data_IF_307719368894
#
_entry.id   IF_307719368894
#
_cell.length_a   1.000
_cell.length_b   1.000
_cell.length_c   1.000
_cell.angle_alpha   90.00
_cell.angle_beta   90.00
_cell.angle_gamma   90.00
#
_symmetry.space_group_name_H-M   'P 1'
#
loop_
_entity.id
_entity.type
_entity.pdbx_description
1 polymer ?
#
# COMPACT_ATOMS: atom_id res chain seq x y z
N UNK A 1 18.72 -1.71 3.74
CA UNK A 1 18.39 -1.72 5.09
C UNK A 1 18.79 -3.12 6.06
N UNK A 2 19.49 -3.25 6.63
CA UNK A 2 19.55 -4.67 7.34
C UNK A 2 18.02 -5.15 7.90
N UNK A 3 17.84 -7.08 8.14
CA UNK A 3 16.49 -7.63 8.08
C UNK A 3 16.35 -6.63 9.58
N UNK A 4 17.44 -6.30 10.23
CA UNK A 4 17.06 -6.17 11.97
C UNK A 4 16.65 -4.79 12.32
N UNK A 5 17.42 -3.80 11.02
CA UNK A 5 16.77 -2.24 11.15
C UNK A 5 15.43 -2.26 11.00
N UNK A 6 14.48 -3.47 9.63
CA UNK A 6 14.08 -3.01 8.88
C UNK A 6 12.75 -3.31 9.83
N UNK A 7 13.26 -4.78 10.48
CA UNK A 7 12.02 -5.20 11.32
C UNK A 7 12.12 -4.57 13.12
N UNK A 8 12.96 -4.05 13.09
CA UNK A 8 12.80 -2.98 14.42
C UNK A 8 12.37 -1.58 14.14
N UNK A 9 12.33 -0.96 12.64
CA UNK A 9 11.39 0.04 12.26
C UNK A 9 9.82 -0.20 12.26
N UNK A 10 9.59 -1.11 11.99
CA UNK A 10 8.33 -1.51 11.50
C UNK A 10 7.57 -1.67 13.25
N UNK A 11 8.34 -2.49 13.94
CA UNK A 11 7.88 -2.54 15.33
C UNK A 11 7.97 -1.42 16.12
N UNK A 12 8.76 -0.83 16.35
CA UNK A 12 9.01 0.92 17.07
C UNK A 12 8.57 1.82 16.36
N UNK A 13 7.23 1.53 15.40
CA UNK A 13 6.64 2.39 14.10
C UNK A 13 5.65 3.06 15.51
N UNK A 14 5.29 4.08 15.83
CA UNK A 14 4.89 4.58 17.23
C UNK A 14 3.09 4.77 16.85
N UNK A 15 2.97 4.77 15.98
CA UNK A 15 1.27 4.83 15.17
C UNK A 15 0.96 3.89 14.54
N UNK A 16 -0.44 3.14 15.46
CA UNK A 16 -1.05 1.93 14.92
C UNK A 16 -1.41 2.42 12.95
N UNK A 17 -0.26 1.15 12.36
CA UNK A 17 -0.63 1.43 10.96
C UNK A 17 -1.59 0.57 10.47
N UNK A 18 -2.65 0.83 9.54
CA UNK A 18 -3.20 0.05 9.06
C UNK A 18 -3.33 0.22 7.38
N UNK A 19 -3.26 -1.32 6.70
CA UNK A 19 -3.19 -1.37 5.40
C UNK A 19 -4.62 -2.05 5.14
N UNK A 20 -5.28 -1.38 4.15
CA UNK A 20 -5.77 -2.59 3.45
C UNK A 20 -5.71 -2.90 1.56
N UNK A 21 -5.22 -4.10 1.67
CA UNK A 21 -4.75 -4.36 0.66
C UNK A 21 -6.03 -5.09 -0.34
N UNK A 22 -6.17 -4.66 -1.47
CA UNK A 22 -7.21 -4.62 -2.65
C UNK A 22 -6.73 -5.56 -3.46
N UNK A 23 -5.59 -5.79 -4.58
CA UNK A 23 -4.56 -6.28 -5.55
C UNK A 23 -3.42 -6.98 -4.83
N UNK A 24 -3.28 -7.96 -5.19
CA UNK A 24 -1.76 -8.95 -5.04
C UNK A 24 -1.76 -9.05 -6.68
N UNK A 25 -0.61 -8.35 -7.23
CA UNK A 25 -0.07 -9.41 -8.28
C UNK A 25 1.26 -9.56 -8.66
N UNK A 26 1.51 -10.44 -9.47
CA UNK A 26 3.36 -10.84 -9.43
C UNK A 26 3.88 -11.90 -10.53
N UNK A 27 4.72 -12.07 -10.53
CA UNK A 27 5.21 -13.08 -11.13
C UNK A 27 6.86 -13.25 -10.93
N UNK A 28 6.94 -14.47 -11.05
CA UNK A 28 8.46 -15.14 -10.53
C UNK A 28 8.77 -14.37 -9.00
N UNK A 29 10.22 -13.32 -9.29
CA UNK A 29 10.20 -13.00 -7.79
C UNK A 29 10.05 -11.76 -7.78
N UNK A 30 9.14 -11.01 -8.33
CA UNK A 30 8.47 -9.80 -8.10
C UNK A 30 7.16 -9.79 -7.74
N UNK A 31 6.64 -8.86 -7.03
CA UNK A 31 5.18 -8.82 -6.78
C UNK A 31 4.69 -7.20 -6.31
N UNK A 32 3.40 -7.09 -6.45
CA UNK A 32 2.98 -6.01 -6.28
C UNK A 32 1.57 -5.77 -5.29
N UNK A 33 1.85 -5.12 -4.24
CA UNK A 33 0.46 -4.84 -3.45
C UNK A 33 -0.15 -3.43 -3.41
N UNK A 34 -1.04 -3.54 -4.00
CA UNK A 34 -1.66 -2.27 -3.80
C UNK A 34 -3.12 -2.21 -3.11
N UNK A 35 -3.02 -0.93 -2.66
CA UNK A 35 -4.28 -0.96 -1.28
C UNK A 35 -4.10 0.90 -1.25
N UNK A 36 -4.90 0.71 0.34
CA UNK A 36 -5.19 1.79 1.29
C UNK A 36 -3.81 1.70 2.32
N UNK A 37 -3.19 2.69 2.87
CA UNK A 37 -2.94 2.93 3.91
C UNK A 37 -2.66 4.17 4.58
N UNK A 38 -3.32 3.78 5.81
CA UNK A 38 -2.92 5.48 7.14
C UNK A 38 -3.15 5.00 8.48
N UNK A 39 -2.70 5.86 9.39
CA UNK A 39 -2.83 6.13 10.93
C UNK A 39 -4.12 5.60 11.51
N UNK A 40 -4.40 5.25 12.12
CA UNK A 40 -5.64 5.67 13.23
C UNK A 40 -6.25 7.18 13.44
N UNK A 41 -7.23 7.36 13.12
CA UNK A 41 -7.87 9.00 13.28
C UNK A 41 -7.57 9.37 12.05
N UNK A 42 -6.98 8.43 11.14
CA UNK A 42 -6.44 9.86 9.80
C UNK A 42 -7.32 9.29 8.08
N UNK A 43 -6.82 10.11 7.30
CA UNK A 43 -7.63 9.89 6.05
C UNK A 43 -6.79 8.57 5.66
N UNK A 44 -6.99 7.61 5.27
CA UNK A 44 -6.40 6.68 4.21
C UNK A 44 -5.72 7.14 3.06
N UNK A 45 -4.71 6.53 2.70
CA UNK A 45 -3.88 7.32 1.23
C UNK A 45 -3.54 6.11 0.38
N UNK A 46 -3.81 5.96 -0.74
CA UNK A 46 -3.59 4.80 -1.48
C UNK A 46 -2.08 4.36 -1.33
N UNK A 47 -1.40 3.34 -1.55
CA UNK A 47 -0.18 2.95 -1.34
C UNK A 47 0.19 1.56 -2.58
N UNK A 48 1.43 1.68 -3.44
CA UNK A 48 1.48 0.72 -3.45
C UNK A 48 3.63 0.31 -2.71
N UNK A 49 2.71 -0.76 -3.22
CA UNK A 49 3.75 -1.89 -2.55
C UNK A 49 4.59 -2.83 -2.90
N UNK A 50 6.35 -2.87 -3.59
CA UNK A 50 6.81 -3.67 -4.47
C UNK A 50 7.81 -4.24 -3.57
N UNK A 51 7.50 -5.58 -3.90
CA UNK A 51 8.65 -6.66 -3.29
C UNK A 51 9.08 -7.70 -4.05
N UNK A 52 10.37 -7.42 -4.07
CA UNK A 52 11.45 -8.22 -4.56
C UNK A 52 11.71 -9.66 -3.67
N UNK A 53 11.80 -10.99 -4.07
CA UNK A 53 12.08 -12.14 -3.31
C UNK A 53 13.38 -12.82 -4.22
N UNK A 54 14.02 -12.84 -3.33
CA UNK A 54 15.11 -14.37 -3.30
C UNK A 54 15.01 -15.33 -2.33
N UNK A 55 14.34 -16.41 -3.23
CA UNK A 55 13.74 -17.88 -2.44
C UNK A 55 12.33 -17.34 -1.85
N UNK A 56 12.38 -17.56 -0.50
CA UNK A 56 11.16 -17.02 -0.12
C UNK A 56 11.11 -16.26 1.03
N UNK A 57 12.29 -15.64 0.95
CA UNK A 57 12.71 -14.31 1.79
C UNK A 57 12.58 -12.81 0.59
N UNK A 58 11.90 -12.20 1.56
CA UNK A 58 12.13 -10.44 0.73
C UNK A 58 13.43 -9.68 0.79
N UNK A 59 14.44 -9.89 -0.35
CA UNK A 59 15.86 -8.99 -0.87
C UNK A 59 15.69 -7.50 -0.80
N UNK A 60 14.20 -6.79 -1.56
CA UNK A 60 14.22 -5.93 -1.17
C UNK A 60 12.22 -5.38 -1.04
N UNK A 61 11.98 -3.94 -0.59
CA UNK A 61 10.58 -3.63 -0.55
C UNK A 61 10.96 -2.28 -0.89
N UNK A 62 9.64 -1.99 -1.92
CA UNK A 62 9.64 -0.30 -2.26
C UNK A 62 8.44 0.23 -1.82
N UNK A 63 8.12 1.02 -0.94
CA UNK A 63 6.46 1.78 -0.72
C UNK A 63 6.70 2.92 -1.13
N UNK A 64 5.19 3.03 -1.71
CA UNK A 64 5.20 4.52 -2.39
C UNK A 64 3.85 4.60 -1.55
N UNK A 65 3.84 5.75 -1.05
CA UNK A 65 2.38 6.49 -0.75
C UNK A 65 2.07 7.60 -1.72
N UNK A 66 0.88 7.67 -1.43
CA UNK A 66 0.51 8.67 -2.95
C UNK A 66 -0.84 9.66 -2.29
N UNK A 67 -0.53 10.39 -2.05
CA UNK A 67 -2.38 11.26 -2.23
C UNK A 67 -3.33 11.42 -3.07
N UNK A 68 -4.39 11.20 -3.14
CA UNK A 68 -5.05 11.95 -4.72
C UNK A 68 -4.98 13.38 -4.82
N UNK A 69 -4.80 13.78 -6.46
CA UNK A 69 -4.92 14.89 -6.82
C UNK A 69 -6.00 15.29 -8.14
N UNK A 70 -6.46 16.47 -8.23
CA UNK A 70 -8.02 16.61 -8.75
C UNK A 70 -7.66 15.91 -10.22
N UNK A 71 -8.92 15.13 -10.27
CA UNK A 71 -8.24 15.16 -12.36
C UNK A 71 -8.82 16.13 -13.45
N UNK A 72 -7.83 16.37 -14.15
CA UNK A 72 -7.38 17.52 -15.41
C UNK A 72 -9.36 17.60 -15.61
N UNK A 73 -9.56 18.81 -15.77
CA UNK A 73 -11.35 18.90 -16.07
C UNK A 73 -10.76 18.35 -17.75
N UNK A 74 -10.24 18.67 -18.82
CA UNK A 74 -10.05 18.09 -20.09
C UNK A 74 -10.18 16.80 -20.21
N UNK A 75 -10.01 16.35 -19.11
CA UNK A 75 -9.74 14.35 -19.42
C UNK A 75 -11.09 14.05 -18.73
N UNK A 76 -11.70 14.89 -18.12
CA UNK A 76 -13.51 13.80 -17.34
C UNK A 76 -13.91 13.19 -18.74
N UNK A 77 -14.04 13.53 -19.75
CA UNK A 77 -15.26 12.93 -20.55
C UNK A 77 -15.15 11.73 -21.35
N UNK A 78 -13.52 11.50 -20.48
CA UNK A 78 -13.06 10.05 -21.20
C UNK A 78 -12.11 9.32 -19.73
N UNK A 79 -12.71 9.77 -18.76
CA UNK A 79 -12.51 9.05 -17.50
C UNK A 79 -13.51 8.13 -17.62
N UNK A 80 -13.76 6.83 -17.55
CA UNK A 80 -14.75 5.90 -16.87
C UNK A 80 -14.38 6.51 -15.00
N UNK A 81 -15.13 6.58 -14.08
CA UNK A 81 -15.36 6.29 -12.89
C UNK A 81 -14.95 5.22 -12.20
N UNK A 82 -13.53 5.37 -11.33
CA UNK A 82 -13.09 3.72 -11.21
C UNK A 82 -13.58 3.21 -10.38
N UNK A 83 -14.04 2.26 -9.82
CA UNK A 83 -14.26 1.63 -8.44
C UNK A 83 -13.15 2.13 -7.33
N UNK A 84 -12.22 2.28 -7.61
CA UNK A 84 -10.86 2.77 -7.05
C UNK A 84 -10.78 3.99 -6.00
N UNK A 85 -11.92 4.77 -6.86
CA UNK A 85 -12.69 6.28 -6.33
C UNK A 85 -13.57 6.20 -5.54
N UNK A 86 -14.15 4.80 -5.08
CA UNK A 86 -15.91 4.41 -4.88
C UNK A 86 -16.21 3.63 -3.86
N UNK A 87 -14.93 2.79 -3.68
CA UNK A 87 -14.91 1.37 -3.04
C UNK A 87 -15.00 1.87 -1.16
N UNK A 88 -15.78 1.47 -0.68
CA UNK A 88 -16.06 1.09 0.78
C UNK A 88 -14.94 0.26 1.11
N UNK A 89 -14.19 1.08 2.08
CA UNK A 89 -12.76 0.17 2.82
C UNK A 89 -13.49 -1.34 2.82
N UNK A 90 -13.15 -2.11 1.72
CA UNK A 90 -12.80 -3.38 2.40
C UNK A 90 -12.87 -3.97 4.03
N UNK A 91 -12.91 -4.84 4.60
CA UNK A 91 -12.93 -5.01 6.11
C UNK A 91 -11.76 -5.49 6.45
N UNK A 92 -11.09 -5.63 5.81
CA UNK A 92 -9.57 -6.29 6.35
C UNK A 92 -8.25 -5.11 6.88
N UNK A 93 -8.74 -5.02 8.00
CA UNK A 93 -7.46 -4.19 8.98
C UNK A 93 -6.46 -5.31 9.16
N UNK A 94 -5.47 -5.14 8.35
CA UNK A 94 -4.56 -5.21 8.76
C UNK A 94 -3.57 -4.79 9.56
N UNK A 95 -3.48 -5.13 11.03
CA UNK A 95 -2.40 -4.60 11.82
C UNK A 95 -0.83 -4.47 11.19
N UNK A 96 -0.53 -3.21 10.86
CA UNK A 96 1.45 -3.07 10.21
C UNK A 96 1.89 -3.20 11.92
N UNK A 97 1.71 -4.51 12.55
CA UNK A 97 2.78 -4.59 13.52
C UNK A 97 3.09 -6.28 13.32
N UNK A 98 4.08 -6.70 13.96
CA UNK A 98 5.04 -7.63 14.08
C UNK A 98 3.97 -9.02 15.22
#
# INVERSE_FOLDING_TARGET
MAREDFSTWRGEYPLETYFEVRSVRGEGNTWIAEGQAGYEGGQPVPFVDILHFRGDLIDRETIYLGGAFPPAEERVPYAEQSPLETAPGLPVKARGGG
#
